data_IF_579020784274
#
_entry.id   IF_579020784274
#
_cell.length_a   1.000
_cell.length_b   1.000
_cell.length_c   1.000
_cell.angle_alpha   90.00
_cell.angle_beta   90.00
_cell.angle_gamma   90.00
#
_symmetry.space_group_name_H-M   'P 1'
#
loop_
_entity.id
_entity.type
_entity.pdbx_description
1 polymer ?
#
# COMPACT_ATOMS: atom_id res chain seq x y z
N UNK A 1 -18.98 26.92 49.24
CA UNK A 1 -19.99 25.91 48.13
C UNK A 1 -19.20 25.54 47.28
N UNK A 2 -19.24 24.35 47.59
CA UNK A 2 -18.37 23.56 46.13
C UNK A 2 -19.22 23.08 44.72
N UNK A 3 -19.34 24.07 43.75
CA UNK A 3 -19.59 23.20 42.47
C UNK A 3 -18.84 22.56 41.95
N UNK A 4 -19.49 21.24 41.82
CA UNK A 4 -18.85 19.79 40.97
C UNK A 4 -19.17 20.11 39.65
N UNK A 5 -18.55 20.52 38.63
CA UNK A 5 -18.53 20.55 37.18
C UNK A 5 -18.59 19.05 36.69
N UNK A 6 -19.48 18.46 36.61
CA UNK A 6 -19.33 16.95 35.64
C UNK A 6 -19.26 17.57 34.46
N UNK A 7 -18.13 16.61 34.19
CA UNK A 7 -17.38 16.72 32.57
C UNK A 7 -17.55 15.79 32.24
N UNK A 8 -18.77 15.59 31.44
CA UNK A 8 -19.74 14.49 30.51
C UNK A 8 -18.57 14.69 29.44
N UNK A 9 -17.42 14.14 28.96
CA UNK A 9 -16.34 13.33 27.98
C UNK A 9 -17.31 13.08 26.92
N UNK A 10 -17.69 13.05 26.34
CA UNK A 10 -18.44 12.06 24.65
C UNK A 10 -17.04 11.78 24.46
N UNK A 11 -17.06 10.54 24.26
CA UNK A 11 -15.86 9.70 23.46
C UNK A 11 -16.73 9.64 21.81
N UNK A 12 -16.52 10.14 21.37
CA UNK A 12 -16.42 10.08 19.65
C UNK A 12 -15.28 8.90 19.61
N UNK A 13 -15.75 7.73 19.50
CA UNK A 13 -15.16 6.39 19.28
C UNK A 13 -15.44 6.75 17.74
N UNK A 14 -14.50 7.76 16.62
CA UNK A 14 -14.49 7.64 15.69
C UNK A 14 -14.02 6.14 15.35
N UNK A 15 -14.30 5.79 14.08
CA UNK A 15 -13.81 4.45 12.89
C UNK A 15 -12.36 5.06 12.89
N UNK A 16 -11.59 4.38 13.40
CA UNK A 16 -10.26 4.74 12.73
C UNK A 16 -10.01 3.46 11.69
N UNK A 17 -10.65 3.54 10.43
CA UNK A 17 -10.66 2.90 9.05
C UNK A 17 -8.32 3.34 9.33
N UNK A 18 -8.14 2.48 9.93
CA UNK A 18 -6.48 2.95 9.50
C UNK A 18 -6.47 2.42 7.95
N UNK A 19 -6.35 3.30 7.28
CA UNK A 19 -6.65 3.41 5.84
C UNK A 19 -4.95 3.31 5.73
N UNK A 20 -4.18 2.07 5.57
CA UNK A 20 -2.97 2.10 5.40
C UNK A 20 -2.51 2.68 4.10
N UNK A 21 -1.66 3.90 4.71
CA UNK A 21 -0.97 4.98 3.84
C UNK A 21 -0.58 4.31 2.47
N UNK A 22 -0.76 4.57 1.37
CA UNK A 22 -0.29 4.44 0.56
C UNK A 22 1.24 4.55 0.19
N UNK A 23 2.30 3.69 -0.14
CA UNK A 23 3.56 3.52 -0.69
C UNK A 23 3.85 4.66 -1.61
N UNK A 24 4.34 5.85 -0.78
CA UNK A 24 5.13 7.39 -1.72
C UNK A 24 6.17 7.28 -1.79
N UNK A 25 7.52 6.78 -1.23
CA UNK A 25 8.44 7.13 -0.77
C UNK A 25 9.16 6.09 -0.53
N UNK A 26 10.21 6.17 -0.37
CA UNK A 26 11.18 5.02 -0.10
C UNK A 26 10.77 4.29 1.12
N UNK A 27 10.33 2.52 1.18
CA UNK A 27 9.61 2.19 2.29
C UNK A 27 10.12 0.60 2.36
N UNK A 28 10.36 0.06 2.95
CA UNK A 28 10.61 -1.20 4.08
C UNK A 28 9.38 -1.41 4.47
N UNK A 29 8.41 -2.42 4.12
CA UNK A 29 6.90 -3.25 4.76
C UNK A 29 7.71 -4.31 5.09
N UNK A 30 7.36 -4.54 6.30
CA UNK A 30 7.47 -6.32 6.77
C UNK A 30 5.91 -6.59 7.65
N UNK A 31 5.84 -7.56 6.73
CA UNK A 31 3.90 -8.13 6.97
C UNK A 31 3.98 -9.62 7.82
N UNK A 32 3.12 -9.81 8.57
CA UNK A 32 2.85 -11.10 9.27
C UNK A 32 1.88 -11.71 9.30
N UNK A 33 1.68 -12.58 8.56
CA UNK A 33 0.07 -12.57 8.23
C UNK A 33 0.12 -14.42 8.25
N UNK A 34 -1.09 -14.57 8.28
CA UNK A 34 -1.13 -16.87 8.10
C UNK A 34 -1.33 -16.98 6.92
N UNK A 35 -0.73 -18.33 6.28
CA UNK A 35 -0.93 -18.93 5.03
C UNK A 35 -2.47 -18.81 4.43
N UNK A 36 -3.16 -18.37 3.11
CA UNK A 36 -4.23 -18.01 2.60
C UNK A 36 -5.35 -16.81 3.67
N UNK A 37 -4.65 -16.18 4.45
CA UNK A 37 -5.13 -14.71 4.41
C UNK A 37 -4.24 -13.73 3.52
N UNK A 38 -4.73 -12.54 3.42
CA UNK A 38 -4.57 -11.53 2.17
C UNK A 38 -4.39 -9.99 3.35
N UNK A 39 -3.60 -9.58 3.03
CA UNK A 39 -3.56 -7.79 2.78
C UNK A 39 -4.06 -7.36 1.65
N UNK A 40 -4.13 -5.93 1.54
CA UNK A 40 -3.98 -4.60 0.60
C UNK A 40 -2.54 -4.06 0.91
N UNK A 41 -2.19 -3.56 -0.03
CA UNK A 41 -1.31 -2.46 -0.34
C UNK A 41 -1.59 -1.81 -1.87
N UNK A 42 -1.47 -0.36 -0.96
CA UNK A 42 -1.58 0.78 -2.10
C UNK A 42 -0.37 1.68 -2.52
N UNK A 43 -0.28 1.64 -3.70
CA UNK A 43 0.93 2.69 -4.11
C UNK A 43 0.72 4.16 -5.15
N UNK A 44 1.20 4.63 -4.50
CA UNK A 44 1.01 5.76 -5.15
C UNK A 44 1.47 5.99 -6.57
N UNK A 45 0.90 6.11 -7.57
CA UNK A 45 0.96 6.93 -8.93
C UNK A 45 0.84 7.79 -9.61
N UNK A 46 1.97 8.69 -10.51
CA UNK A 46 1.85 9.77 -10.78
C UNK A 46 1.59 9.47 -12.55
N UNK A 47 0.43 8.75 -13.03
CA UNK A 47 0.69 8.37 -14.46
C UNK A 47 0.91 9.37 -15.84
N UNK A 48 0.05 10.34 -15.60
CA UNK A 48 0.03 11.51 -16.50
C UNK A 48 1.37 12.10 -16.66
N UNK A 49 1.96 11.69 -15.57
CA UNK A 49 3.45 12.41 -15.66
C UNK A 49 5.11 10.90 -15.70
N UNK A 50 4.30 10.39 -16.07
CA UNK A 50 4.71 8.61 -16.54
C UNK A 50 5.47 7.56 -15.31
N UNK A 51 5.18 8.61 -13.69
CA UNK A 51 5.78 7.96 -12.70
C UNK A 51 4.86 6.58 -12.32
N UNK A 52 5.01 5.45 -12.14
CA UNK A 52 4.28 4.48 -11.90
C UNK A 52 5.18 3.61 -10.97
N UNK A 53 4.46 3.00 -10.03
CA UNK A 53 5.17 1.61 -8.90
C UNK A 53 4.99 0.56 -10.24
N UNK A 54 6.46 -0.46 -10.07
CA UNK A 54 6.33 -1.45 -10.91
C UNK A 54 7.57 -2.81 -10.19
N UNK A 55 6.81 -4.06 -10.51
CA UNK A 55 7.68 -4.81 -9.40
C UNK A 55 9.13 -5.11 -10.19
N UNK A 56 10.22 -5.03 -9.20
CA UNK A 56 11.07 -5.46 -10.13
C UNK A 56 11.10 -6.85 -10.57
N UNK A 57 12.23 -7.01 -11.77
CA UNK A 57 12.76 -8.25 -12.39
C UNK A 57 12.74 -9.52 -11.36
N UNK A 58 11.91 -10.67 -11.19
CA UNK A 58 11.98 -11.74 -10.65
C UNK A 58 11.55 -11.39 -9.09
N UNK A 59 10.91 -10.09 -8.85
CA UNK A 59 9.76 -10.11 -7.76
C UNK A 59 8.19 -10.92 -7.59
N UNK A 60 8.84 -12.54 -6.60
CA UNK A 60 7.68 -12.73 -6.39
C UNK A 60 7.94 -14.23 -6.36
N UNK A 61 7.25 -14.96 -5.31
CA UNK A 61 7.60 -16.32 -5.49
C UNK A 61 6.30 -16.72 -6.06
N UNK A 62 6.34 -17.64 -6.82
CA UNK A 62 5.03 -18.17 -7.31
C UNK A 62 3.67 -18.92 -6.09
N UNK A 63 4.75 -18.64 -5.02
CA UNK A 63 3.87 -18.89 -3.19
C UNK A 63 3.30 -17.52 -2.81
N UNK A 64 3.08 -16.97 -4.00
CA UNK A 64 2.37 -15.90 -3.25
C UNK A 64 1.27 -15.26 -4.56
N UNK A 65 0.18 -15.32 -4.24
CA UNK A 65 -0.75 -14.34 -4.82
C UNK A 65 -1.14 -13.44 -4.75
N UNK A 66 -1.04 -12.49 -6.13
CA UNK A 66 -0.91 -11.11 -5.82
C UNK A 66 -2.17 -11.25 -7.19
N UNK A 67 -2.71 -9.78 -6.32
CA UNK A 67 -4.03 -9.16 -7.61
C UNK A 67 -4.14 -8.12 -7.49
N UNK A 68 -4.57 -6.87 -8.45
CA UNK A 68 -4.77 -5.88 -8.61
C UNK A 68 -6.31 -5.89 -8.32
N UNK A 69 -6.72 -5.55 -7.00
CA UNK A 69 -7.89 -4.92 -6.67
C UNK A 69 -8.70 -4.01 -7.04
N UNK A 70 -8.06 -2.41 -7.50
CA UNK A 70 -8.60 -1.45 -7.87
C UNK A 70 -7.38 -0.56 -7.91
N UNK A 71 -8.20 0.72 -8.84
CA UNK A 71 -7.07 1.58 -8.90
C UNK A 71 -8.09 2.99 -8.98
N UNK A 72 -7.88 4.21 -7.93
CA UNK A 72 -8.48 5.31 -8.04
C UNK A 72 -7.91 6.54 -7.68
N UNK A 73 -8.30 7.37 -8.41
CA UNK A 73 -8.07 8.96 -8.93
C UNK A 73 -7.99 9.66 -7.04
N UNK A 74 -6.84 9.81 -6.76
CA UNK A 74 -6.90 10.71 -5.32
C UNK A 74 -6.51 12.14 -5.38
N UNK A 75 -6.34 12.41 -6.66
CA UNK A 75 -6.07 14.27 -6.68
C UNK A 75 -5.96 14.24 -8.28
N UNK A 76 -6.57 15.28 -8.29
CA UNK A 76 -6.62 15.69 -10.14
C UNK A 76 -7.95 15.68 -10.53
N UNK A 77 -7.70 15.62 -12.13
CA UNK A 77 -9.34 15.97 -13.06
C UNK A 77 -8.99 14.69 -13.93
N UNK A 78 -10.57 14.20 -14.53
CA UNK A 78 -10.04 13.36 -15.90
C UNK A 78 -10.47 14.17 -16.51
N UNK A 79 -10.10 14.75 -18.01
CA UNK A 79 -8.93 13.46 -18.57
C UNK A 79 -7.80 14.04 -18.06
N UNK A 80 -7.33 15.45 -17.67
CA UNK A 80 -6.46 15.99 -17.42
C UNK A 80 -5.05 15.07 -16.43
N UNK A 81 -5.39 14.38 -16.31
CA UNK A 81 -4.54 13.40 -15.32
C UNK A 81 -4.81 13.43 -13.76
N UNK A 82 -3.91 12.96 -13.00
CA UNK A 82 -3.79 13.14 -11.92
C UNK A 82 -3.34 11.96 -10.74
N UNK A 83 -3.16 12.07 -9.68
CA UNK A 83 -2.83 11.34 -8.84
C UNK A 83 -3.21 10.04 -8.46
N UNK A 84 -3.05 8.88 -8.82
CA UNK A 84 -3.80 7.64 -8.43
C UNK A 84 -3.81 6.94 -7.09
N UNK A 85 -4.34 5.67 -6.48
CA UNK A 85 -3.82 5.10 -5.74
C UNK A 85 -4.40 3.33 -6.41
N UNK A 86 -2.88 2.72 -7.15
CA UNK A 86 -3.11 1.18 -7.11
C UNK A 86 -3.31 0.26 -5.87
N UNK A 87 -4.54 -0.56 -5.86
CA UNK A 87 -3.68 -1.57 -4.68
C UNK A 87 -4.03 -2.77 -4.95
N UNK A 88 -2.91 -3.43 -4.39
CA UNK A 88 -2.98 -4.57 -4.36
C UNK A 88 -2.90 -5.71 -3.45
N UNK A 89 -3.42 -6.72 -3.88
CA UNK A 89 -4.20 -7.81 -2.68
C UNK A 89 -2.69 -9.06 -2.76
N UNK A 90 -1.95 -9.14 -1.55
CA UNK A 90 -1.12 -10.33 -1.03
C UNK A 90 -1.85 -11.93 -0.52
N UNK A 91 -1.43 -12.80 -1.25
CA UNK A 91 -1.97 -13.55 -0.32
C UNK A 91 -0.79 -15.08 -0.56
N UNK A 92 -0.29 -15.38 0.91
CA UNK A 92 1.00 -16.48 0.73
C UNK A 92 0.14 -17.51 0.86
N UNK A 93 0.12 -18.28 -0.07
CA UNK A 93 -0.28 -20.21 -0.29
C UNK A 93 0.45 -21.24 0.40
N UNK A 94 1.64 -20.40 0.99
CA UNK A 94 2.58 -21.05 1.25
C UNK A 94 3.51 -20.97 2.66
N UNK A 95 3.78 -21.46 3.97
CA UNK A 95 4.70 -20.93 4.70
C UNK A 95 5.92 -20.33 4.25
N UNK A 96 6.86 -19.58 4.94
CA UNK A 96 7.54 -18.82 4.56
C UNK A 96 8.30 -17.40 4.17
N UNK A 97 8.84 -17.04 4.00
CA UNK A 97 9.89 -15.23 3.80
C UNK A 97 9.75 -15.04 2.41
N UNK A 98 9.25 -14.19 1.99
CA UNK A 98 8.71 -13.53 0.44
C UNK A 98 9.33 -11.82 0.56
N UNK A 99 10.08 -12.00 -0.78
CA UNK A 99 10.39 -10.44 -0.51
C UNK A 99 10.13 -10.50 -2.18
N UNK A 100 9.69 -9.30 -2.41
CA UNK A 100 9.07 -8.13 -3.33
C UNK A 100 9.51 -6.83 -3.12
N UNK A 101 10.23 -6.62 -4.79
CA UNK A 101 10.99 -5.13 -4.50
C UNK A 101 10.27 -4.65 -5.63
N UNK A 102 9.81 -3.08 -5.38
CA UNK A 102 9.24 -2.39 -6.38
C UNK A 102 9.75 -1.47 -6.66
N UNK A 103 9.94 -0.57 -7.58
CA UNK A 103 10.70 0.66 -8.23
C UNK A 103 9.20 1.89 -8.80
N UNK A 104 9.53 3.02 -8.49
CA UNK A 104 8.92 4.07 -8.57
C UNK A 104 9.80 4.74 -9.63
N UNK A 105 8.87 4.98 -10.63
CA UNK A 105 10.05 5.83 -12.07
C UNK A 105 8.96 5.40 -13.36
N UNK A 106 10.28 6.05 -14.04
CA UNK A 106 9.35 6.35 -15.77
C UNK A 106 10.39 4.87 -16.50
N UNK A 107 9.50 3.80 -17.03
CA UNK A 107 10.64 2.69 -16.97
C UNK A 107 10.77 3.12 -18.77
N UNK A 108 10.55 3.46 -19.80
CA UNK A 108 10.84 3.68 -20.44
C UNK A 108 12.38 4.54 -21.00
N UNK A 109 12.71 5.17 -19.64
CA UNK A 109 14.16 6.35 -19.84
C UNK A 109 14.20 5.46 -18.43
N UNK A 110 14.99 4.27 -17.86
CA UNK A 110 15.07 3.34 -16.99
C UNK A 110 15.18 3.91 -15.58
N UNK A 111 14.49 4.99 -15.57
CA UNK A 111 14.79 5.90 -14.28
C UNK A 111 13.59 5.26 -12.80
N UNK A 112 14.69 5.03 -11.79
CA UNK A 112 14.32 4.63 -10.33
C UNK A 112 14.33 5.55 -9.27
N UNK A 113 13.22 6.23 -9.31
CA UNK A 113 13.19 7.89 -8.41
C UNK A 113 13.10 6.64 -6.86
N UNK A 114 12.11 5.65 -7.02
CA UNK A 114 11.77 5.47 -5.44
C UNK A 114 11.91 3.71 -5.50
N UNK A 115 12.19 3.36 -4.28
CA UNK A 115 12.22 2.16 -4.31
C UNK A 115 11.44 1.42 -2.62
N UNK A 116 10.75 0.35 -2.76
CA UNK A 116 9.92 0.36 -1.94
C UNK A 116 10.09 -1.80 -1.91
N UNK A 117 10.40 -2.15 -0.84
CA UNK A 117 10.74 -3.35 -0.44
C UNK A 117 9.64 -3.99 0.68
N UNK A 118 9.45 -5.01 0.09
CA UNK A 118 7.54 -5.69 1.04
C UNK A 118 8.21 -6.91 1.23
N UNK A 119 8.50 -7.31 2.59
CA UNK A 119 8.84 -8.51 3.14
C UNK A 119 7.62 -9.14 3.58
N UNK A 120 6.83 -10.66 3.24
CA UNK A 120 6.02 -10.99 3.62
C UNK A 120 6.07 -11.94 4.34
N UNK A 121 5.94 -12.66 5.77
CA UNK A 121 6.58 -13.94 6.79
C UNK A 121 5.04 -14.28 6.85
N UNK A 122 4.74 -15.73 6.01
CA UNK A 122 3.37 -16.25 6.41
C UNK A 122 4.27 -17.36 7.36
N UNK A 123 3.42 -17.67 8.31
CA UNK A 123 3.41 -19.19 9.44
C UNK A 123 1.67 -19.33 9.74
#
# INVERSE_FOLDING_TARGET
>A
MKKNLTMLALLLSGFLSHGQQAVCSDTTIIKNIGVNESFELGFEDLPSAGYIWLPAENSGSDQVQITPVKKVLVDGYQPRGGKYITTYRYTPLSCGTFLFEYFYGRPWLNEKAKKCVLKIIAG
#
